data_IF_589958449325
#
_entry.id   IF_589958449325
#
_cell.length_a   1.000
_cell.length_b   1.000
_cell.length_c   1.000
_cell.angle_alpha   90.00
_cell.angle_beta   90.00
_cell.angle_gamma   90.00
#
_symmetry.space_group_name_H-M   'P 1'
#
loop_
_entity.id
_entity.type
_entity.pdbx_description
1 polymer ?
#
# COMPACT_ATOMS: atom_id res chain seq x y z
N UNK A 1 -7.44 -18.62 -3.44
CA UNK A 1 -6.73 -18.18 -3.36
C UNK A 1 -6.89 -17.39 -2.10
N UNK A 2 -5.66 -16.27 -1.95
CA UNK A 2 -5.42 -15.42 -0.59
C UNK A 2 -5.27 -14.14 -1.15
N UNK A 3 -5.30 -13.46 -0.53
CA UNK A 3 -5.14 -11.70 -0.80
C UNK A 3 -4.61 -11.30 0.34
N UNK A 4 -3.67 -10.54 -0.36
CA UNK A 4 -2.86 -9.71 0.44
C UNK A 4 -3.01 -8.36 0.60
N UNK A 5 -2.52 -7.42 1.78
CA UNK A 5 -2.17 -6.08 2.01
C UNK A 5 -0.20 -5.71 1.88
N UNK A 6 -0.51 -5.37 0.94
CA UNK A 6 0.86 -4.36 0.96
C UNK A 6 0.88 -3.12 1.35
N UNK A 7 1.70 -2.80 1.92
CA UNK A 7 1.80 -1.16 2.11
C UNK A 7 2.70 -0.74 2.85
N UNK A 8 2.92 0.32 3.30
CA UNK A 8 4.30 1.55 3.54
C UNK A 8 3.54 2.64 4.17
N UNK A 9 4.69 2.45 5.14
CA UNK A 9 4.20 4.25 5.59
C UNK A 9 3.66 5.64 4.91
N UNK A 10 3.55 6.40 5.60
CA UNK A 10 3.78 8.08 4.92
C UNK A 10 5.17 8.43 5.30
N UNK A 11 5.85 8.56 4.83
CA UNK A 11 7.34 9.54 4.42
C UNK A 11 8.43 8.49 4.01
N UNK A 12 7.91 7.09 4.22
CA UNK A 12 8.94 5.91 3.59
C UNK A 12 9.71 6.31 2.67
N UNK A 13 8.95 7.35 1.61
CA UNK A 13 9.69 7.52 0.39
C UNK A 13 10.53 8.94 0.42
N UNK A 14 10.51 9.47 1.68
CA UNK A 14 11.05 11.01 1.75
C UNK A 14 12.65 10.95 1.32
N UNK A 15 13.25 10.10 1.28
CA UNK A 15 14.58 10.32 1.51
C UNK A 15 14.64 10.09 -0.50
N UNK A 16 14.28 9.76 -1.42
CA UNK A 16 13.72 10.00 -2.68
C UNK A 16 14.35 11.63 -2.85
N UNK A 17 14.94 11.97 -3.83
CA UNK A 17 15.03 12.88 -4.57
C UNK A 17 14.17 13.62 -5.30
N UNK A 18 13.65 14.72 -5.47
CA UNK A 18 12.79 15.49 -5.80
C UNK A 18 12.62 14.78 -7.42
N UNK A 19 13.97 15.34 -7.97
CA UNK A 19 13.95 15.03 -9.58
C UNK A 19 13.57 13.31 -9.90
N UNK A 20 13.90 12.52 -8.70
CA UNK A 20 13.96 10.99 -9.22
C UNK A 20 12.37 10.69 -9.24
N UNK A 21 11.26 11.45 -8.95
CA UNK A 21 9.76 10.89 -8.29
C UNK A 21 9.05 10.35 -9.78
N UNK A 22 9.27 11.07 -11.00
CA UNK A 22 8.87 10.77 -12.33
C UNK A 22 9.42 9.12 -12.12
N UNK A 23 10.56 8.71 -12.03
CA UNK A 23 11.18 7.64 -12.24
C UNK A 23 10.36 6.64 -11.26
N UNK A 24 10.91 6.89 -9.81
CA UNK A 24 10.00 5.84 -8.97
C UNK A 24 8.22 5.66 -9.58
N UNK A 25 7.72 6.59 -9.88
CA UNK A 25 6.43 6.78 -10.65
C UNK A 25 6.45 5.47 -11.77
N UNK A 26 6.80 5.92 -12.47
CA UNK A 26 7.41 4.80 -13.91
C UNK A 26 7.79 3.31 -13.12
N UNK A 27 8.32 3.33 -12.80
CA UNK A 27 8.98 1.59 -11.84
C UNK A 27 7.64 1.05 -11.61
N UNK A 28 6.80 1.69 -10.14
CA UNK A 28 5.93 1.86 -9.45
C UNK A 28 4.29 0.87 -10.60
N UNK A 29 4.19 1.86 -11.77
CA UNK A 29 3.17 1.79 -12.67
C UNK A 29 3.65 0.50 -13.28
N UNK A 30 5.00 0.23 -13.74
CA UNK A 30 5.61 -1.08 -14.49
C UNK A 30 5.22 -2.06 -13.61
N UNK A 31 5.46 -2.36 -12.10
CA UNK A 31 5.14 -3.33 -11.52
C UNK A 31 3.41 -3.45 -11.25
N UNK A 32 2.96 -2.64 -11.51
CA UNK A 32 1.20 -2.77 -11.34
C UNK A 32 1.20 -2.86 -12.23
N UNK A 33 1.22 -3.15 -13.59
CA UNK A 33 1.02 -3.50 -15.10
C UNK A 33 1.27 -5.15 -15.15
N UNK A 34 3.24 -5.48 -14.82
CA UNK A 34 3.17 -6.92 -14.61
C UNK A 34 2.00 -7.38 -13.54
N UNK A 35 1.86 -6.85 -12.58
CA UNK A 35 0.62 -8.01 -11.85
C UNK A 35 -0.93 -8.02 -11.93
N UNK A 36 -1.35 -6.90 -12.88
CA UNK A 36 -2.31 -6.93 -13.93
C UNK A 36 -2.23 -8.06 -14.83
N UNK A 37 -1.00 -7.86 -15.48
CA UNK A 37 -1.09 -9.00 -16.52
C UNK A 37 -0.75 -10.17 -16.09
N UNK A 38 -0.27 -10.46 -14.77
CA UNK A 38 -0.59 -12.22 -13.96
C UNK A 38 -1.37 -12.60 -13.42
N UNK A 39 -2.62 -11.25 -13.58
CA UNK A 39 -3.83 -11.70 -12.74
C UNK A 39 -4.13 -11.41 -11.23
N UNK A 40 -3.16 -10.88 -10.65
CA UNK A 40 -2.83 -10.75 -9.48
C UNK A 40 -3.84 -9.48 -8.63
N UNK A 41 -3.71 -8.39 -9.64
CA UNK A 41 -4.11 -6.94 -8.64
C UNK A 41 -5.15 -7.35 -8.44
N UNK A 42 -5.51 -6.43 -7.79
CA UNK A 42 -6.94 -6.05 -7.12
C UNK A 42 -7.16 -4.32 -7.05
N UNK A 43 -6.41 -3.97 -6.06
CA UNK A 43 -6.30 -2.54 -6.34
C UNK A 43 -5.53 -2.27 -5.37
N UNK A 44 -4.97 -0.72 -5.84
CA UNK A 44 -3.97 0.10 -5.05
C UNK A 44 -3.18 1.42 -5.35
N UNK A 45 -2.68 2.02 -4.60
CA UNK A 45 -2.36 2.94 -5.01
C UNK A 45 -1.64 4.00 -3.97
N UNK A 46 -1.26 5.46 -3.97
CA UNK A 46 -0.69 6.51 -3.21
C UNK A 46 -1.90 6.57 -2.33
N UNK A 47 -1.59 7.28 -1.36
CA UNK A 47 -2.58 7.99 -0.07
C UNK A 47 -1.72 9.41 0.01
N UNK A 48 -2.98 10.54 -0.42
CA UNK A 48 -2.59 11.83 -0.19
C UNK A 48 -1.78 12.08 1.03
N UNK A 49 -1.28 12.82 0.56
CA UNK A 49 -0.38 13.41 1.81
C UNK A 49 -1.51 14.35 2.67
N UNK A 50 -2.08 13.89 3.85
CA UNK A 50 -3.27 14.76 4.20
C UNK A 50 -3.33 14.37 5.79
N UNK A 51 -3.69 15.35 6.59
CA UNK A 51 -4.28 14.35 7.86
C UNK A 51 -5.83 13.84 7.44
N UNK A 52 -5.50 12.33 8.48
CA UNK A 52 -6.01 11.96 8.24
C UNK A 52 -7.78 12.00 9.21
N UNK A 53 -9.26 12.20 8.61
CA UNK A 53 -10.18 12.26 9.37
C UNK A 53 -10.28 11.52 10.68
N UNK A 54 -10.97 11.40 11.92
CA UNK A 54 -10.98 10.15 12.72
C UNK A 54 -12.23 10.79 12.83
N UNK A 55 -13.47 9.52 12.58
CA UNK A 55 -14.87 9.61 13.20
C UNK A 55 -15.07 7.85 14.21
N UNK A 56 -15.62 8.93 15.50
CA UNK A 56 -15.77 8.27 16.06
C UNK A 56 -16.71 7.08 16.12
N UNK A 57 -17.27 6.17 17.22
CA UNK A 57 -18.41 5.89 17.33
C UNK A 57 -19.81 6.22 17.41
N UNK A 58 -19.34 7.43 18.10
CA UNK A 58 -20.84 8.50 17.97
C UNK A 58 -20.88 9.38 17.15
N UNK A 59 -20.10 8.86 15.87
CA UNK A 59 -20.27 10.01 14.48
C UNK A 59 -19.02 11.02 14.74
N UNK A 60 -18.51 11.56 15.73
CA UNK A 60 -18.08 13.12 15.66
C UNK A 60 -16.82 12.68 14.92
N UNK A 61 -16.30 13.47 14.37
CA UNK A 61 -15.00 13.60 13.23
C UNK A 61 -14.18 14.33 14.01
N UNK A 62 -12.76 14.29 14.34
CA UNK A 62 -12.02 14.47 14.44
C UNK A 62 -10.41 14.86 13.48
N UNK A 63 -9.89 15.81 13.23
CA UNK A 63 -9.08 15.79 12.23
C UNK A 63 -7.59 15.42 12.71
N UNK A 64 -6.47 14.58 12.13
CA UNK A 64 -6.02 14.40 12.59
C UNK A 64 -4.59 14.52 12.20
N UNK A 65 -3.46 14.27 12.08
CA UNK A 65 -2.98 13.41 13.00
C UNK A 65 -3.30 13.92 14.48
N UNK A 66 -3.60 12.46 15.11
CA UNK A 66 -4.10 12.62 16.63
C UNK A 66 -3.53 11.16 17.47
N UNK A 67 -3.16 11.20 18.75
CA UNK A 67 -2.47 10.21 19.34
C UNK A 67 -3.30 9.06 19.21
N UNK A 68 -4.13 9.18 19.04
CA UNK A 68 -5.13 8.19 18.26
C UNK A 68 -5.03 7.01 17.08
N UNK A 69 -4.65 7.78 16.15
CA UNK A 69 -3.82 7.99 14.49
C UNK A 69 -2.43 7.23 15.06
N UNK A 70 -2.74 5.43 14.90
CA UNK A 70 -1.50 4.91 15.01
C UNK A 70 -0.70 4.42 13.34
N UNK A 71 -1.86 4.52 12.62
CA UNK A 71 -1.26 4.20 11.46
C UNK A 71 -1.27 5.51 10.41
N UNK A 72 -0.05 5.41 9.93
CA UNK A 72 0.22 6.55 8.48
C UNK A 72 0.50 5.85 7.38
N UNK A 73 -0.63 5.89 6.55
CA UNK A 73 -0.62 5.09 5.34
C UNK A 73 -0.01 6.19 4.21
N UNK A 74 1.04 5.39 3.57
CA UNK A 74 1.76 6.20 2.62
C UNK A 74 1.32 5.70 1.23
N UNK A 75 1.09 4.69 1.19
CA UNK A 75 0.53 3.67 -0.06
C UNK A 75 0.13 2.48 -0.07
N UNK A 76 -0.37 1.70 -0.68
CA UNK A 76 -0.77 0.47 -0.56
C UNK A 76 -1.16 -0.93 -1.84
N UNK A 77 -1.25 -1.70 -1.63
CA UNK A 77 -1.71 -2.66 -3.17
C UNK A 77 -2.49 -4.05 -2.14
N UNK A 78 -3.32 -4.35 -2.86
CA UNK A 78 -3.78 -5.86 -2.81
C UNK A 78 -4.03 -6.35 -3.79
N UNK A 79 -3.31 -7.63 -3.65
CA UNK A 79 -3.10 -8.73 -4.48
C UNK A 79 -3.46 -10.25 -4.24
N UNK A 80 -4.21 -10.94 -4.95
CA UNK A 80 -4.51 -12.25 -4.95
C UNK A 80 -3.41 -12.89 -5.38
N UNK A 81 -3.26 -14.02 -4.82
CA UNK A 81 -1.99 -14.95 -5.10
C UNK A 81 -2.62 -16.36 -4.37
N UNK A 82 -1.40 -17.71 -4.59
CA UNK A 82 -2.28 -18.74 -4.00
C UNK A 82 -1.40 -19.60 -2.52
N UNK A 83 -0.04 -18.32 -2.52
CA UNK A 83 0.78 -18.66 -1.43
C UNK A 83 1.35 -17.13 -1.04
N UNK A 84 1.89 -17.59 0.53
CA UNK A 84 2.43 -16.28 1.05
C UNK A 84 3.65 -15.82 0.25
N UNK A 85 4.82 -16.73 0.01
CA UNK A 85 5.48 -16.41 -0.88
C UNK A 85 5.30 -16.13 -2.00
N UNK A 86 4.71 -16.16 -2.47
CA UNK A 86 3.90 -15.14 -4.29
C UNK A 86 3.62 -13.79 -3.59
N UNK A 87 3.22 -13.48 -2.43
CA UNK A 87 2.72 -12.68 -2.07
C UNK A 87 4.02 -11.81 -1.64
N UNK A 88 4.90 -12.32 -0.83
CA UNK A 88 6.52 -11.66 -0.58
C UNK A 88 7.25 -11.32 -1.34
N UNK A 89 7.29 -12.27 -3.11
CA UNK A 89 7.94 -11.62 -4.08
C UNK A 89 7.34 -10.43 -4.78
N UNK A 90 6.11 -10.46 -4.80
CA UNK A 90 5.81 -9.11 -5.40
C UNK A 90 6.01 -8.06 -4.60
N UNK A 91 5.86 -8.10 -3.05
CA UNK A 91 6.11 -7.13 -2.32
C UNK A 91 7.49 -6.86 -2.19
N UNK A 92 8.15 -7.53 -2.94
CA UNK A 92 9.88 -7.13 -3.00
C UNK A 92 9.82 -6.26 -4.76
N UNK A 93 9.26 -6.41 -5.39
CA UNK A 93 8.98 -5.94 -6.48
C UNK A 93 8.37 -4.68 -6.20
N UNK A 94 7.31 -4.08 -5.68
CA UNK A 94 7.13 -2.78 -4.87
C UNK A 94 7.70 -1.59 -4.00
N UNK A 95 8.67 -3.25 -3.29
CA UNK A 95 9.85 -1.85 -2.38
C UNK A 95 10.82 -1.67 -3.14
N UNK A 96 11.69 -2.41 -4.53
CA UNK A 96 12.33 -2.14 -5.11
C UNK A 96 12.12 -0.67 -6.08
N UNK A 97 10.86 -0.80 -6.58
CA UNK A 97 10.24 0.10 -7.27
C UNK A 97 9.77 1.60 -6.45
N UNK A 98 9.35 1.33 -5.56
CA UNK A 98 9.22 2.48 -4.45
C UNK A 98 9.86 2.72 -3.53
N UNK A 99 11.52 2.41 -3.97
CA UNK A 99 12.66 2.63 -2.49
C UNK A 99 12.47 2.50 -1.22
N UNK A 100 11.09 1.96 -0.89
CA UNK A 100 11.31 1.81 0.86
C UNK A 100 10.38 0.24 0.76
N UNK A 101 10.56 0.20 2.19
CA UNK A 101 10.12 -1.59 2.72
C UNK A 101 8.36 -1.61 2.73
N UNK A 102 8.09 -2.75 2.51
CA UNK A 102 7.01 -3.34 2.47
C UNK A 102 6.43 -4.04 2.91
N UNK A 103 4.96 -3.46 3.84
CA UNK A 103 4.63 -4.25 4.65
C UNK A 103 3.68 -5.12 4.38
N UNK A 104 3.72 -6.89 4.47
CA UNK A 104 2.91 -7.44 4.28
C UNK A 104 1.97 -8.20 4.96
N UNK A 105 0.30 -8.05 4.43
CA UNK A 105 -0.31 -8.82 5.84
C UNK A 105 -1.82 -9.70 4.61
N UNK A 106 -1.75 -10.60 5.13
CA UNK A 106 -2.88 -11.71 4.61
C UNK A 106 -4.24 -11.03 4.94
N UNK A 107 -5.39 -10.90 4.15
CA UNK A 107 -6.41 -10.50 4.53
C UNK A 107 -7.17 -11.52 5.14
N UNK A 108 -8.28 -11.08 6.05
CA UNK A 108 -9.30 -12.72 6.51
C UNK A 108 -9.82 -12.73 5.61
N UNK A 109 -10.18 -14.18 5.27
CA UNK A 109 -11.26 -14.83 4.29
C UNK A 109 -12.44 -14.82 4.64
N UNK A 110 -13.35 -14.15 4.26
CA UNK A 110 -14.83 -13.11 4.22
C UNK A 110 -15.58 -13.55 3.05
N UNK A 111 -16.18 -14.51 2.77
CA UNK A 111 -17.05 -14.57 2.20
C UNK A 111 -17.77 -13.79 1.29
N UNK A 112 -18.17 -12.85 2.05
CA UNK A 112 -19.28 -11.30 1.85
C UNK A 112 -17.92 -10.05 0.98
N UNK A 113 -16.88 -10.35 1.27
CA UNK A 113 -16.01 -9.25 0.59
C UNK A 113 -15.19 -9.65 -0.86
#
# INVERSE_FOLDING_TARGET
MKRYLISFDDGAMGHIPEGDWPAVGDAAHAVMRDAKNAGVWIHGGGVEQQRASIVGTDGLVADGPSPETKAVIGGFSIIQVSTRQDALAWAAKFAAACRCAQEVRELMDDPEV
#
